data_IF_320983369552
#
_entry.id   IF_320983369552
#
_cell.length_a   1.000
_cell.length_b   1.000
_cell.length_c   1.000
_cell.angle_alpha   90.00
_cell.angle_beta   90.00
_cell.angle_gamma   90.00
#
_symmetry.space_group_name_H-M   'P 1'
#
loop_
_entity.id
_entity.type
_entity.pdbx_description
1 polymer ?
#
# COMPACT_ATOMS: atom_id res chain seq x y z
N UNK A 1 -6.09 -30.13 13.28
CA UNK A 1 -5.99 -29.60 12.35
C UNK A 1 -6.73 -27.94 12.40
N UNK A 2 -4.64 -27.47 11.98
CA UNK A 2 -5.02 -26.24 11.92
C UNK A 2 -6.08 -25.23 11.34
N UNK A 3 -6.76 -24.72 11.37
CA UNK A 3 -7.49 -23.66 10.68
C UNK A 3 -6.90 -22.59 10.22
N UNK A 4 -6.02 -22.34 9.36
CA UNK A 4 -5.18 -20.82 9.18
C UNK A 4 -6.23 -20.91 7.35
N UNK A 5 -7.34 -19.94 8.22
CA UNK A 5 -7.92 -19.29 6.96
C UNK A 5 -6.80 -17.45 7.34
N UNK A 6 -5.81 -17.15 6.52
CA UNK A 6 -5.33 -15.58 6.19
C UNK A 6 -4.58 -15.86 5.14
N UNK A 7 -4.99 -15.60 3.93
CA UNK A 7 -3.94 -15.61 2.72
C UNK A 7 -2.98 -14.51 2.59
N UNK A 8 -1.71 -14.98 2.17
CA UNK A 8 -0.99 -14.02 2.28
C UNK A 8 -0.96 -12.46 2.29
N UNK A 9 -0.35 -12.17 3.69
CA UNK A 9 -0.60 -10.97 3.68
C UNK A 9 0.34 -9.54 2.80
N UNK A 10 1.96 -10.59 1.96
CA UNK A 10 2.25 -9.49 1.30
C UNK A 10 1.68 -9.57 -0.15
N UNK A 11 0.78 -10.60 -0.89
CA UNK A 11 0.12 -10.92 -2.11
C UNK A 11 -1.41 -9.70 -1.34
N UNK A 12 -1.49 -9.84 -0.74
CA UNK A 12 -2.82 -8.55 -0.07
C UNK A 12 -2.50 -7.57 -0.20
N UNK A 13 -1.74 -7.07 0.14
CA UNK A 13 -1.27 -5.69 0.12
C UNK A 13 -0.71 -5.60 -1.47
N UNK A 14 0.26 -6.18 -2.35
CA UNK A 14 0.40 -5.80 -3.61
C UNK A 14 -0.95 -5.43 -4.66
N UNK A 15 -1.97 -6.89 -4.09
CA UNK A 15 -3.20 -6.71 -4.98
C UNK A 15 -4.13 -5.54 -4.72
N UNK A 16 -4.37 -5.15 -3.40
CA UNK A 16 -4.65 -3.84 -2.91
C UNK A 16 -3.90 -2.21 -3.56
N UNK A 17 -3.01 -2.59 -3.71
CA UNK A 17 -2.09 -1.40 -4.16
C UNK A 17 -2.41 -1.42 -5.52
N UNK A 18 -2.21 -2.23 -6.13
CA UNK A 18 -2.47 -2.44 -7.59
C UNK A 18 -3.59 -1.79 -8.06
N UNK A 19 -5.19 -2.61 -7.21
CA UNK A 19 -6.49 -2.18 -7.64
C UNK A 19 -6.70 -0.67 -6.90
N UNK A 20 -5.78 0.06 -6.06
CA UNK A 20 -6.29 1.42 -5.70
C UNK A 20 -5.03 2.52 -7.10
N UNK A 21 -3.96 1.56 -7.51
CA UNK A 21 -3.85 2.49 -8.85
C UNK A 21 -4.53 2.28 -9.67
N UNK A 22 -5.10 1.34 -10.18
CA UNK A 22 -5.72 1.26 -11.71
C UNK A 22 -6.79 1.70 -11.59
N UNK A 23 -7.55 2.13 -10.30
CA UNK A 23 -8.95 3.31 -10.19
C UNK A 23 -8.36 4.78 -9.89
N UNK A 24 -6.66 5.17 -9.91
CA UNK A 24 -6.86 6.09 -9.55
C UNK A 24 -6.67 7.42 -7.99
N UNK A 25 -6.98 5.79 -7.04
CA UNK A 25 -7.75 6.49 -5.97
C UNK A 25 -6.13 6.81 -5.31
N UNK A 26 -4.97 6.09 -5.36
CA UNK A 26 -3.51 6.50 -4.81
C UNK A 26 -3.15 8.27 -5.03
N UNK A 27 -2.83 8.70 -4.12
CA UNK A 27 -2.04 10.24 -4.00
C UNK A 27 -0.67 9.76 -4.06
N UNK A 28 0.16 10.95 -4.09
CA UNK A 28 1.67 10.85 -3.73
C UNK A 28 1.52 11.58 -2.31
N UNK A 29 2.29 10.82 -0.97
CA UNK A 29 2.36 11.95 -0.25
C UNK A 29 3.04 13.06 0.28
N UNK A 30 4.36 12.81 -1.11
CA UNK A 30 5.03 13.82 -0.89
C UNK A 30 4.53 15.42 -1.72
N UNK A 31 3.84 15.22 -3.29
CA UNK A 31 3.49 16.36 -3.78
C UNK A 31 1.98 15.70 -4.24
N UNK A 32 1.53 15.11 -3.43
CA UNK A 32 -0.12 15.44 -3.75
C UNK A 32 -0.62 14.45 -5.15
N UNK A 33 0.21 15.04 -6.16
CA UNK A 33 -0.29 13.67 -7.66
C UNK A 33 -0.69 12.85 -7.79
N UNK A 34 -1.44 12.59 -8.31
CA UNK A 34 -1.61 10.59 -8.75
C UNK A 34 -0.41 9.80 -8.50
N UNK A 35 -0.82 8.94 -8.09
CA UNK A 35 0.43 7.89 -8.36
C UNK A 35 0.29 6.95 -9.48
N UNK A 36 1.29 7.19 -10.33
CA UNK A 36 1.52 5.91 -10.90
C UNK A 36 2.61 5.10 -10.98
N UNK A 37 3.07 4.31 -11.49
CA UNK A 37 4.69 3.65 -11.07
C UNK A 37 4.32 2.10 -11.09
N UNK A 38 5.32 1.39 -10.82
CA UNK A 38 5.72 -0.42 -10.30
C UNK A 38 5.61 -0.52 -8.97
N UNK A 39 4.95 -1.38 -8.50
CA UNK A 39 5.05 -1.90 -7.09
C UNK A 39 6.50 -2.38 -7.01
N UNK A 40 7.49 -1.49 -5.96
CA UNK A 40 8.41 -2.41 -5.90
C UNK A 40 8.56 -2.88 -4.45
N UNK A 41 9.34 -3.96 -4.95
CA UNK A 41 9.83 -4.37 -2.80
C UNK A 41 11.22 -5.30 -2.72
N UNK A 42 11.64 -5.16 -1.16
CA UNK A 42 13.02 -6.02 -0.68
C UNK A 42 12.66 -6.73 0.68
N UNK A 43 13.78 -7.19 0.54
CA UNK A 43 13.57 -7.66 2.20
C UNK A 43 13.86 -6.71 3.04
N UNK A 44 12.97 -6.39 4.05
CA UNK A 44 13.36 -5.61 5.49
C UNK A 44 12.27 -6.35 6.59
N UNK A 45 13.01 -6.16 7.97
CA UNK A 45 12.63 -6.46 9.41
C UNK A 45 11.27 -5.65 9.61
N UNK A 46 10.82 -4.09 8.86
CA UNK A 46 9.37 -3.55 8.93
C UNK A 46 8.51 -3.93 7.99
N UNK A 47 9.03 -4.88 6.94
CA UNK A 47 8.42 -5.27 5.86
C UNK A 47 6.80 -6.26 6.65
N UNK A 48 6.12 -6.45 5.37
CA UNK A 48 5.00 -7.08 5.56
C UNK A 48 5.09 -8.78 5.60
N UNK A 49 4.74 -9.28 5.99
CA UNK A 49 5.36 -11.13 6.12
C UNK A 49 4.49 -11.66 4.96
N UNK A 50 4.57 -12.87 3.95
CA UNK A 50 4.42 -14.12 3.35
C UNK A 50 4.47 -15.07 3.73
N UNK A 51 3.74 -16.06 3.09
CA UNK A 51 3.38 -17.29 3.76
C UNK A 51 4.46 -17.97 4.11
N UNK A 52 6.23 -17.50 3.91
CA UNK A 52 7.44 -18.50 4.38
C UNK A 52 7.85 -17.21 5.56
N UNK A 53 7.09 -16.75 6.33
CA UNK A 53 7.77 -15.60 7.70
C UNK A 53 8.61 -14.93 7.17
N UNK A 54 8.74 -14.54 5.70
CA UNK A 54 9.93 -13.65 5.29
C UNK A 54 9.49 -12.05 4.61
N UNK A 55 9.93 -11.13 5.51
CA UNK A 55 9.41 -10.04 5.26
C UNK A 55 9.89 -8.64 4.23
N UNK A 56 8.67 -8.31 3.39
CA UNK A 56 8.77 -7.47 2.78
C UNK A 56 8.40 -5.74 2.97
N UNK A 57 9.28 -4.96 2.55
CA UNK A 57 9.11 -3.58 1.86
C UNK A 57 8.29 -3.33 1.38
N UNK A 58 7.21 -2.79 0.96
CA UNK A 58 6.73 -2.49 -0.13
C UNK A 58 6.47 -1.03 -0.88
N UNK A 59 7.06 -0.46 -1.81
CA UNK A 59 6.80 1.09 -1.95
C UNK A 59 6.48 1.48 -3.07
N UNK A 60 5.88 2.41 -3.75
CA UNK A 60 6.00 2.53 -5.26
C UNK A 60 6.19 4.27 -5.56
N UNK A 61 7.56 4.37 -6.35
CA UNK A 61 8.33 5.57 -6.19
C UNK A 61 7.68 6.45 -7.96
N UNK A 62 7.15 7.66 -6.78
CA UNK A 62 6.17 8.45 -7.89
C UNK A 62 7.01 9.53 -9.08
N UNK A 63 6.33 9.19 -10.44
CA UNK A 63 6.82 9.71 -11.53
C UNK A 63 7.19 10.99 -11.36
N UNK A 64 6.65 11.54 -10.58
CA UNK A 64 6.34 13.09 -10.41
C UNK A 64 7.60 13.92 -9.65
N UNK A 65 8.04 13.50 -8.58
CA UNK A 65 8.66 14.14 -7.41
C UNK A 65 9.88 12.87 -7.06
N UNK A 66 9.93 11.80 -7.05
CA UNK A 66 10.81 10.80 -7.14
C UNK A 66 10.65 10.03 -5.32
N UNK A 67 9.70 10.70 -4.93
CA UNK A 67 9.16 10.42 -3.48
C UNK A 67 8.94 8.81 -3.25
N UNK A 68 9.42 7.74 -2.26
CA UNK A 68 9.04 6.46 -2.27
C UNK A 68 8.16 6.54 -1.34
N UNK A 69 6.61 5.87 -1.99
CA UNK A 69 5.79 5.93 -0.94
C UNK A 69 5.71 4.10 -0.71
N UNK A 70 5.87 4.04 0.83
CA UNK A 70 5.89 3.40 1.55
C UNK A 70 3.96 2.47 1.48
N UNK A 71 3.87 1.19 1.43
CA UNK A 71 2.64 0.75 1.68
C UNK A 71 0.95 1.37 2.30
N UNK A 72 1.88 1.44 4.03
CA UNK A 72 1.25 1.77 5.08
C UNK A 72 0.57 3.24 4.80
N UNK A 73 1.71 4.17 4.49
CA UNK A 73 1.43 5.38 4.12
C UNK A 73 0.26 5.56 3.41
N UNK A 74 0.15 4.63 1.80
CA UNK A 74 -0.93 4.92 1.27
C UNK A 74 -1.97 4.53 1.54
N UNK A 75 -1.72 3.16 1.73
CA UNK A 75 -3.19 2.81 2.87
C UNK A 75 -4.02 3.28 3.92
N UNK A 76 -2.98 4.31 5.29
CA UNK A 76 -3.39 5.52 5.39
C UNK A 76 -3.98 6.48 4.86
N UNK A 77 -3.18 6.85 4.13
CA UNK A 77 -3.93 7.79 3.35
C UNK A 77 -5.22 7.65 2.72
N UNK A 78 -5.55 6.84 1.97
CA UNK A 78 -6.75 6.56 1.52
C UNK A 78 -8.05 6.37 2.53
N UNK A 79 -7.50 5.18 3.64
CA UNK A 79 -8.60 5.11 4.72
C UNK A 79 -9.25 6.53 5.39
N UNK A 80 -8.04 7.42 5.64
CA UNK A 80 -8.52 8.73 6.03
C UNK A 80 -9.15 9.68 5.07
N UNK A 81 -8.73 9.24 3.66
CA UNK A 81 -9.51 10.51 2.93
C UNK A 81 -11.12 10.04 2.71
N UNK A 82 -11.28 8.66 2.55
CA UNK A 82 -12.73 7.81 2.38
C UNK A 82 -13.51 8.04 3.60
N UNK A 83 -12.68 7.83 5.11
CA UNK A 83 -13.43 8.63 6.00
C UNK A 83 -14.32 9.89 5.99
N UNK A 84 -13.32 11.05 5.37
CA UNK A 84 -13.72 12.06 5.50
C UNK A 84 -14.91 12.59 4.40
N UNK A 85 -14.87 11.70 3.35
CA UNK A 85 -15.82 11.81 2.39
C UNK A 85 -17.20 10.95 2.65
N UNK A 86 -17.01 9.92 4.02
CA UNK A 86 -18.18 9.50 3.81
C UNK A 86 -18.95 10.23 5.58
N UNK A 87 -18.19 11.27 5.66
CA UNK A 87 -18.76 12.37 6.67
C UNK A 87 -18.55 11.80 8.23
N UNK A 88 -17.30 10.90 8.42
CA UNK A 88 -16.75 9.91 9.60
C UNK A 88 -15.80 10.32 9.80
N UNK A 89 -15.25 11.64 10.22
CA UNK A 89 -14.36 12.44 10.30
C UNK A 89 -14.02 12.70 12.06
N UNK A 90 -13.27 13.20 11.97
CA UNK A 90 -12.79 12.62 13.60
C UNK A 90 -13.57 14.15 14.78
#
# INVERSE_FOLDING_TARGET
>A
MSNKGTGDRFEVVIKVLDDLMSRGELRCIGCGKELHGRIEFYRHSGGVEDENGQRWWIYITCNSCGYQNSWWKLLRQFVNRKRREAGLGE
#
